data_IF_543756074957
#
_entry.id   IF_543756074957
#
_cell.length_a   1.000
_cell.length_b   1.000
_cell.length_c   1.000
_cell.angle_alpha   90.00
_cell.angle_beta   90.00
_cell.angle_gamma   90.00
#
_symmetry.space_group_name_H-M   'P 1'
#
loop_
_entity.id
_entity.type
_entity.pdbx_description
1 polymer ?
#
# COMPACT_ATOMS: atom_id res chain seq x y z
N UNK A 1 0.05 2.66 -45.02
CA UNK A 1 -1.34 1.72 -44.84
C UNK A 1 -1.28 0.70 -44.27
N UNK A 2 -2.00 0.08 -43.44
CA UNK A 2 -2.23 -1.21 -42.58
C UNK A 2 -1.96 -2.35 -43.18
N UNK A 3 -1.29 -3.16 -43.36
CA UNK A 3 -1.59 -4.77 -43.99
C UNK A 3 -3.40 -5.16 -43.87
N UNK A 4 -4.19 -5.44 -44.47
CA UNK A 4 -5.28 -6.04 -44.41
C UNK A 4 -5.17 -7.68 -44.16
N UNK A 5 -5.41 -7.85 -42.86
CA UNK A 5 -5.02 -9.00 -42.67
C UNK A 5 -6.46 -10.24 -42.76
N UNK A 6 -7.40 -9.65 -43.39
CA UNK A 6 -8.55 -10.24 -43.74
C UNK A 6 -9.10 -9.60 -45.30
N UNK A 7 -8.92 -11.17 -46.30
CA UNK A 7 -9.43 -10.87 -47.40
C UNK A 7 -10.52 -9.76 -48.01
N UNK A 8 -10.34 -9.09 -48.88
CA UNK A 8 -10.99 -8.17 -49.45
C UNK A 8 -12.41 -8.24 -49.82
N UNK A 9 -12.58 -9.48 -50.34
CA UNK A 9 -13.84 -9.74 -50.63
C UNK A 9 -14.68 -10.31 -49.13
N UNK A 10 -14.41 -10.57 -48.58
CA UNK A 10 -15.15 -10.94 -47.14
C UNK A 10 -15.40 -9.67 -46.29
N UNK A 11 -14.85 -8.32 -46.13
CA UNK A 11 -14.53 -7.77 -45.11
C UNK A 11 -16.00 -7.19 -44.84
N UNK A 12 -16.91 -7.50 -45.72
CA UNK A 12 -18.17 -6.31 -45.31
C UNK A 12 -18.75 -7.85 -44.52
N UNK A 13 -19.36 -8.98 -44.90
CA UNK A 13 -19.22 -9.97 -43.92
C UNK A 13 -18.83 -10.13 -42.56
N UNK A 14 -17.50 -10.09 -42.74
CA UNK A 14 -16.38 -10.18 -41.10
C UNK A 14 -16.97 -9.52 -40.43
N UNK A 15 -17.33 -7.84 -40.75
CA UNK A 15 -17.56 -7.07 -40.04
C UNK A 15 -18.96 -7.43 -39.52
N UNK A 16 -19.68 -7.55 -40.38
CA UNK A 16 -20.71 -7.91 -40.33
C UNK A 16 -21.22 -9.21 -38.84
N UNK A 17 -20.62 -10.18 -39.07
CA UNK A 17 -20.21 -11.50 -37.99
C UNK A 17 -19.80 -10.79 -36.28
N UNK A 18 -18.58 -9.97 -36.82
CA UNK A 18 -18.37 -9.57 -36.07
C UNK A 18 -19.44 -8.33 -34.77
N UNK A 19 -19.96 -7.82 -35.42
CA UNK A 19 -20.74 -6.81 -35.04
C UNK A 19 -22.32 -7.79 -34.36
N UNK A 20 -22.54 -8.74 -35.26
CA UNK A 20 -23.29 -9.64 -34.40
C UNK A 20 -22.92 -10.54 -33.11
N UNK A 21 -22.14 -10.94 -33.13
CA UNK A 21 -20.80 -11.55 -31.78
C UNK A 21 -21.19 -10.34 -31.35
N UNK A 22 -20.39 -8.71 -31.04
CA UNK A 22 -20.10 -8.40 -29.93
C UNK A 22 -21.95 -7.72 -29.60
N UNK A 23 -22.87 -7.74 -30.29
CA UNK A 23 -24.34 -7.50 -30.24
C UNK A 23 -25.04 -8.34 -29.28
N UNK A 24 -24.26 -9.94 -29.72
CA UNK A 24 -25.03 -10.97 -28.60
C UNK A 24 -24.28 -10.81 -27.53
N UNK A 25 -23.18 -10.81 -27.13
CA UNK A 25 -22.30 -11.11 -25.97
C UNK A 25 -22.68 -9.30 -25.04
N UNK A 26 -22.85 -8.25 -25.37
CA UNK A 26 -23.31 -7.24 -25.10
C UNK A 26 -24.89 -6.99 -24.49
N UNK A 27 -25.38 -7.74 -25.19
CA UNK A 27 -27.14 -7.93 -24.55
C UNK A 27 -27.03 -8.88 -23.31
N UNK A 28 -26.19 -9.87 -23.47
CA UNK A 28 -25.89 -10.64 -21.95
C UNK A 28 -25.42 -9.83 -21.02
N UNK A 29 -24.82 -8.90 -21.71
CA UNK A 29 -23.88 -8.13 -20.18
C UNK A 29 -24.78 -7.16 -19.65
N UNK A 30 -25.83 -6.64 -20.56
CA UNK A 30 -26.43 -5.86 -19.87
C UNK A 30 -27.55 -5.98 -18.81
N UNK A 31 -28.24 -7.72 -19.51
CA UNK A 31 -29.07 -8.35 -18.62
C UNK A 31 -28.13 -8.66 -17.29
N UNK A 32 -27.07 -9.18 -17.46
CA UNK A 32 -26.67 -9.38 -15.83
C UNK A 32 -25.84 -8.25 -15.37
N UNK A 33 -26.13 -6.80 -15.54
CA UNK A 33 -25.41 -5.61 -14.99
C UNK A 33 -25.85 -5.40 -13.39
N UNK A 34 -24.79 -5.75 -12.71
CA UNK A 34 -24.98 -5.67 -11.38
C UNK A 34 -25.02 -3.76 -10.87
N UNK A 35 -26.23 -3.99 -9.61
CA UNK A 35 -26.53 -2.40 -9.14
C UNK A 35 -25.21 -1.79 -8.64
N UNK A 36 -25.30 -0.73 -8.40
CA UNK A 36 -24.38 0.15 -7.34
C UNK A 36 -24.52 -0.21 -5.96
N UNK A 37 -25.20 -0.21 -5.46
CA UNK A 37 -25.64 -0.97 -3.90
C UNK A 37 -24.40 -2.03 -4.12
N UNK A 38 -24.41 -3.23 -4.64
CA UNK A 38 -23.72 -4.35 -5.40
C UNK A 38 -22.25 -4.39 -5.58
N UNK A 39 -21.77 -2.91 -6.01
CA UNK A 39 -20.76 -2.73 -6.64
C UNK A 39 -19.85 -1.88 -5.45
N UNK A 40 -20.83 -1.08 -5.06
CA UNK A 40 -20.57 -0.83 -3.24
C UNK A 40 -20.06 -2.16 -1.86
N UNK A 41 -21.34 -2.36 -2.20
CA UNK A 41 -20.82 -3.96 -0.93
C UNK A 41 -19.51 -4.68 -1.16
N UNK A 42 -18.72 -4.79 -2.22
CA UNK A 42 -17.61 -5.34 -3.43
C UNK A 42 -16.74 -4.35 -3.05
N UNK A 43 -16.79 -3.41 -2.61
CA UNK A 43 -15.33 -2.35 -2.30
C UNK A 43 -15.27 -1.89 -3.92
N UNK A 44 -15.77 -1.88 -5.18
CA UNK A 44 -15.35 -1.89 -6.27
C UNK A 44 -15.79 -0.36 -6.66
N UNK A 45 -16.54 0.22 -5.81
CA UNK A 45 -17.09 1.49 -6.14
C UNK A 45 -17.16 2.56 -4.50
N UNK A 46 -16.78 3.48 -4.70
CA UNK A 46 -16.75 4.24 -3.08
C UNK A 46 -18.44 4.18 -2.45
N UNK A 47 -18.44 4.44 -1.12
CA UNK A 47 -19.33 4.92 -0.65
C UNK A 47 -19.78 6.67 -0.63
N UNK A 48 -20.07 7.16 -1.76
CA UNK A 48 -19.66 9.04 -1.67
C UNK A 48 -20.58 9.14 -2.60
N UNK A 49 -21.58 9.96 -2.53
CA UNK A 49 -22.52 11.13 -3.30
C UNK A 49 -21.63 12.12 -4.18
N UNK A 50 -20.18 12.42 -3.70
CA UNK A 50 -19.53 13.12 -4.53
C UNK A 50 -19.27 13.10 -6.07
N UNK A 51 -18.99 13.73 -6.69
CA UNK A 51 -19.06 13.80 -8.44
C UNK A 51 -17.66 13.15 -8.88
N UNK A 52 -17.61 12.34 -9.63
CA UNK A 52 -16.66 11.22 -9.85
C UNK A 52 -15.36 11.84 -10.21
N UNK A 53 -15.18 13.51 -10.90
CA UNK A 53 -13.92 13.73 -10.58
C UNK A 53 -13.06 13.53 -9.29
N UNK A 54 -13.95 13.99 -8.33
CA UNK A 54 -13.19 14.72 -7.13
C UNK A 54 -13.31 12.97 -6.19
N UNK A 55 -13.68 11.70 -6.79
CA UNK A 55 -14.02 10.86 -5.59
C UNK A 55 -12.04 9.94 -5.48
N UNK A 56 -11.13 10.36 -5.94
CA UNK A 56 -9.88 9.89 -6.14
C UNK A 56 -9.36 10.89 -5.17
N UNK A 57 -9.30 12.38 -5.33
CA UNK A 57 -8.95 13.40 -3.96
C UNK A 57 -9.39 13.12 -2.81
N UNK A 58 -10.77 12.52 -2.57
CA UNK A 58 -11.29 12.54 -1.10
C UNK A 58 -10.84 11.01 -0.79
N UNK A 59 -10.68 10.07 -1.42
CA UNK A 59 -10.41 8.56 -1.23
C UNK A 59 -8.75 8.99 -0.39
N UNK A 60 -7.77 9.89 -1.03
CA UNK A 60 -6.60 9.79 -0.85
C UNK A 60 -6.95 10.58 0.82
N UNK A 61 -7.58 12.02 0.68
CA UNK A 61 -7.66 12.68 1.89
C UNK A 61 -7.96 11.46 3.43
N UNK A 62 -9.29 11.00 2.90
CA UNK A 62 -10.05 9.85 3.59
C UNK A 62 -8.73 9.23 4.75
N UNK A 63 -8.04 8.64 3.26
CA UNK A 63 -6.80 8.06 4.13
C UNK A 63 -5.42 8.56 4.63
N UNK A 64 -5.26 9.75 4.25
CA UNK A 64 -4.50 10.78 5.05
C UNK A 64 -4.83 11.00 6.37
N UNK A 65 -6.09 11.72 6.70
CA UNK A 65 -6.17 11.60 8.02
C UNK A 65 -6.20 10.21 8.98
N UNK A 66 -7.00 8.77 8.01
CA UNK A 66 -6.99 7.89 9.29
C UNK A 66 -5.44 7.49 9.22
N UNK A 67 -4.52 7.27 8.52
CA UNK A 67 -3.42 7.31 9.05
C UNK A 67 -2.61 8.68 10.00
N UNK A 68 -2.91 9.60 10.16
CA UNK A 68 -2.14 10.42 11.16
C UNK A 68 -3.00 10.26 12.60
N UNK A 69 -4.16 10.05 12.27
CA UNK A 69 -5.31 9.46 13.49
C UNK A 69 -4.45 8.13 14.28
N UNK A 70 -4.35 7.31 13.29
CA UNK A 70 -3.83 5.87 14.07
C UNK A 70 -2.53 6.05 14.44
N UNK A 71 -1.35 7.20 13.86
CA UNK A 71 -0.37 7.83 14.00
C UNK A 71 0.01 8.15 15.84
N UNK A 72 -0.92 8.92 16.37
CA UNK A 72 -1.08 9.64 17.47
C UNK A 72 -2.34 8.58 18.08
N UNK A 73 -2.47 7.89 17.87
CA UNK A 73 -2.89 6.55 18.76
C UNK A 73 -1.98 5.86 19.05
N UNK A 74 -0.85 5.03 18.12
CA UNK A 74 0.07 4.27 18.22
C UNK A 74 1.29 4.94 19.12
N UNK A 75 1.11 6.22 19.04
CA UNK A 75 2.24 6.50 20.06
C UNK A 75 2.02 6.57 21.31
N UNK A 76 0.60 6.51 21.46
CA UNK A 76 0.40 7.00 23.02
C UNK A 76 -0.41 5.44 23.79
N UNK A 77 0.63 4.13 22.60
CA UNK A 77 -0.32 2.79 23.17
C UNK A 77 0.96 2.25 24.44
N UNK A 78 -0.09 1.92 25.38
CA UNK A 78 0.12 1.86 26.89
C UNK A 78 1.20 0.92 26.92
N UNK A 79 2.21 0.61 27.85
CA UNK A 79 3.31 -0.09 28.11
C UNK A 79 2.69 -1.35 28.62
N UNK A 80 3.54 -2.71 28.32
CA UNK A 80 2.72 -3.76 29.10
C UNK A 80 2.51 -3.89 30.47
N UNK A 81 3.48 -2.95 31.58
CA UNK A 81 3.36 -2.43 32.51
C UNK A 81 1.93 -2.22 33.32
N UNK A 82 1.07 -0.70 31.83
CA UNK A 82 0.67 -0.42 32.38
C UNK A 82 -1.19 -1.20 32.29
N UNK A 83 -0.81 -2.15 31.58
CA UNK A 83 -1.82 -3.56 30.77
C UNK A 83 -2.11 -4.16 32.22
N UNK A 84 -0.83 -4.60 32.68
CA UNK A 84 -1.31 -5.86 34.27
C UNK A 84 -1.72 -4.81 35.33
N UNK A 85 -1.20 -3.41 34.96
CA UNK A 85 -1.62 -2.61 36.34
C UNK A 85 -3.36 -2.45 36.08
N UNK A 86 -4.11 -2.31 35.24
CA UNK A 86 -5.12 -2.21 34.67
C UNK A 86 -5.74 -3.58 34.61
N UNK A 87 -5.30 -5.01 35.10
CA UNK A 87 -5.57 -6.43 34.71
C UNK A 87 -6.13 -6.41 34.06
N UNK A 88 -5.70 -6.02 32.80
CA UNK A 88 -6.35 -6.73 31.43
C UNK A 88 -5.28 -7.75 30.99
N UNK A 89 -3.99 -8.05 31.60
CA UNK A 89 -3.27 -9.04 31.28
C UNK A 89 -3.27 -9.99 32.89
N UNK A 90 -3.19 -11.35 33.03
CA UNK A 90 -2.95 -11.91 34.12
C UNK A 90 -1.33 -11.92 34.49
N UNK A 91 -0.35 -11.75 35.46
CA UNK A 91 0.33 -12.03 35.87
C UNK A 91 0.62 -13.49 35.78
N UNK A 92 1.41 -14.19 35.05
CA UNK A 92 1.56 -15.46 35.73
C UNK A 92 2.77 -15.39 36.60
N UNK A 93 2.27 -15.64 37.86
CA UNK A 93 3.48 -15.56 39.00
C UNK A 93 4.19 -16.95 38.89
N UNK A 94 5.91 -15.81 38.21
CA UNK A 94 7.18 -16.71 38.17
C UNK A 94 8.10 -15.77 38.13
N UNK A 95 7.96 -14.58 37.51
CA UNK A 95 8.97 -13.53 38.01
C UNK A 95 8.03 -12.41 38.82
N UNK A 96 8.81 -12.42 40.28
CA UNK A 96 8.76 -11.23 41.08
C UNK A 96 10.43 -11.59 41.15
N UNK A 97 11.33 -11.93 41.25
CA UNK A 97 12.64 -11.71 41.22
C UNK A 97 13.40 -11.15 40.11
N UNK A 98 13.20 -10.53 39.19
CA UNK A 98 14.09 -9.88 38.04
C UNK A 98 13.76 -8.13 38.69
N UNK A 99 13.13 -7.58 39.58
CA UNK A 99 13.11 -6.19 39.74
C UNK A 99 14.28 -5.92 40.97
N UNK A 100 15.03 -6.31 40.98
CA UNK A 100 16.08 -6.44 42.19
C UNK A 100 17.83 -6.53 42.00
N UNK A 101 18.05 -6.89 40.62
CA UNK A 101 19.31 -7.19 40.72
C UNK A 101 20.10 -6.92 39.48
N UNK A 102 20.99 -5.85 38.99
CA UNK A 102 22.15 -5.03 38.85
C UNK A 102 22.18 -5.13 36.44
N UNK A 103 22.76 -3.92 36.26
CA UNK A 103 22.38 -3.63 34.98
C UNK A 103 23.47 -4.44 34.03
N UNK A 104 22.93 -5.23 33.14
CA UNK A 104 23.56 -6.19 32.33
C UNK A 104 23.97 -5.42 31.26
N UNK A 105 25.32 -4.67 31.25
CA UNK A 105 26.61 -4.45 30.06
C UNK A 105 27.09 -5.41 29.35
N UNK A 106 26.69 -5.27 27.90
CA UNK A 106 27.38 -5.68 26.68
C UNK A 106 26.59 -7.14 25.97
N UNK A 107 25.85 -6.97 24.87
CA UNK A 107 26.29 -7.47 23.66
C UNK A 107 26.63 -6.42 22.56
N UNK A 108 27.24 -5.65 22.65
CA UNK A 108 27.86 -4.93 21.49
C UNK A 108 29.15 -5.52 21.01
N UNK A 109 29.10 -6.47 20.29
CA UNK A 109 29.67 -7.29 19.12
C UNK A 109 29.24 -7.94 17.93
N UNK A 110 28.25 -7.77 17.69
CA UNK A 110 27.79 -8.31 16.60
C UNK A 110 27.34 -7.86 15.56
N UNK A 111 26.88 -6.20 15.91
CA UNK A 111 25.82 -5.63 15.45
C UNK A 111 27.01 -4.69 14.01
N UNK A 112 28.19 -4.79 15.39
CA UNK A 112 28.73 -3.56 13.88
C UNK A 112 29.12 -4.40 12.32
N UNK A 113 29.28 -5.94 12.65
CA UNK A 113 29.69 -6.04 10.91
C UNK A 113 28.29 -5.97 9.58
N UNK A 114 26.89 -6.24 10.17
CA UNK A 114 25.95 -6.28 10.09
C UNK A 114 25.47 -4.55 9.42
N UNK A 115 25.71 -3.60 10.38
CA UNK A 115 25.34 -1.87 9.89
C UNK A 115 26.31 -1.84 8.13
N UNK A 116 27.62 -2.03 8.09
CA UNK A 116 28.17 -1.72 7.02
C UNK A 116 27.16 -2.72 5.85
N UNK A 117 27.49 -3.77 6.14
CA UNK A 117 26.97 -4.22 4.79
C UNK A 117 25.28 -3.71 4.01
N UNK A 118 24.68 -3.28 5.18
CA UNK A 118 23.29 -2.69 5.10
C UNK A 118 23.17 -1.29 4.18
N UNK A 119 24.20 -0.32 4.50
CA UNK A 119 24.71 0.94 4.11
C UNK A 119 24.96 0.64 2.39
N UNK A 120 25.79 -0.45 2.54
CA UNK A 120 26.64 -1.05 1.12
C UNK A 120 25.80 -1.00 -0.27
N UNK A 121 24.74 -2.01 0.17
CA UNK A 121 23.59 -2.39 -0.45
C UNK A 121 22.64 -0.81 -0.37
N UNK A 122 22.49 0.30 0.38
CA UNK A 122 21.67 1.38 0.41
C UNK A 122 22.36 2.06 -1.04
N UNK A 123 23.85 2.47 -0.85
CA UNK A 123 24.17 3.05 -1.58
C UNK A 123 24.34 2.71 -3.38
N UNK A 124 23.84 1.14 -3.41
CA UNK A 124 24.41 0.60 -4.51
C UNK A 124 23.17 0.80 -5.06
N UNK A 125 21.67 0.51 -4.53
CA UNK A 125 20.74 0.51 -4.89
C UNK A 125 20.33 2.11 -5.36
N UNK A 126 20.88 2.96 -4.77
CA UNK A 126 20.63 4.68 -4.80
C UNK A 126 21.23 4.85 -5.87
N UNK A 127 22.44 4.92 -6.43
CA UNK A 127 23.51 5.20 -7.41
C UNK A 127 22.51 4.37 -8.39
N UNK A 128 22.31 3.06 -8.74
CA UNK A 128 21.57 2.68 -10.06
C UNK A 128 20.07 2.87 -10.43
N UNK A 129 19.51 3.29 -9.18
CA UNK A 129 18.13 3.90 -9.66
C UNK A 129 18.33 5.56 -9.98
N UNK A 130 19.71 6.18 -9.64
CA UNK A 130 20.04 7.84 -10.28
C UNK A 130 20.69 7.72 -11.60
N UNK A 131 21.20 6.35 -12.27
CA UNK A 131 21.88 6.20 -13.42
C UNK A 131 20.67 5.50 -14.08
N UNK A 132 19.58 5.12 -13.90
CA UNK A 132 18.82 4.21 -14.46
C UNK A 132 17.29 5.08 -14.74
N UNK A 133 17.36 5.44 -13.82
CA UNK A 133 15.88 7.04 -13.58
C UNK A 133 15.86 8.08 -14.52
N UNK A 134 17.38 8.58 -15.05
CA UNK A 134 17.30 9.81 -15.13
C UNK A 134 16.48 10.76 -15.97
N UNK A 135 15.46 10.13 -16.77
CA UNK A 135 14.03 10.75 -17.24
C UNK A 135 13.03 10.73 -16.89
N UNK A 136 12.19 9.98 -15.51
CA UNK A 136 10.71 10.00 -15.90
C UNK A 136 10.47 10.12 -13.77
N UNK A 137 10.88 11.10 -13.59
CA UNK A 137 9.82 11.29 -12.50
C UNK A 137 9.81 13.02 -11.73
N UNK A 138 8.97 14.07 -12.32
CA UNK A 138 8.13 14.88 -11.88
C UNK A 138 6.55 14.18 -11.93
N UNK A 139 6.47 13.39 -10.63
CA UNK A 139 5.71 14.46 -9.78
C UNK A 139 5.71 14.09 -7.92
N UNK A 140 6.91 13.32 -7.78
CA UNK A 140 6.75 12.43 -6.89
C UNK A 140 8.28 12.51 -5.52
N UNK A 141 8.80 13.30 -6.03
CA UNK A 141 10.16 13.38 -5.49
C UNK A 141 10.28 13.61 -4.05
N UNK A 142 8.63 14.15 -3.07
CA UNK A 142 8.47 14.48 -2.23
C UNK A 142 7.76 13.15 -1.05
N UNK A 143 7.73 11.96 -1.85
CA UNK A 143 6.67 10.91 -0.97
C UNK A 143 8.32 9.83 -0.89
N UNK A 144 9.52 10.21 -1.59
CA UNK A 144 10.53 9.20 -1.27
C UNK A 144 11.62 9.40 0.21
N UNK A 145 11.48 11.08 0.05
CA UNK A 145 12.18 11.41 1.42
C UNK A 145 11.71 11.38 2.84
N UNK A 146 10.74 10.55 2.48
CA UNK A 146 10.64 9.97 4.09
C UNK A 146 10.60 8.39 4.45
N UNK A 147 11.14 7.65 3.26
CA UNK A 147 11.83 6.47 3.81
C UNK A 147 13.36 6.39 4.35
N UNK A 148 13.71 7.14 5.14
CA UNK A 148 15.21 7.12 5.43
C UNK A 148 15.47 7.52 6.98
N UNK A 149 15.80 6.89 7.64
CA UNK A 149 15.28 6.31 9.44
C UNK A 149 15.41 7.43 10.43
N UNK A 150 14.69 7.75 11.06
CA UNK A 150 14.60 8.85 12.27
C UNK A 150 14.93 7.92 13.50
N UNK A 151 15.97 6.96 13.55
CA UNK A 151 16.62 6.51 14.21
C UNK A 151 17.94 6.87 14.93
N UNK A 152 18.14 8.29 15.74
CA UNK A 152 19.29 8.93 16.01
C UNK A 152 18.17 10.10 17.19
N UNK A 153 17.58 10.04 17.62
CA UNK A 153 16.86 10.69 18.73
C UNK A 153 15.69 10.23 19.50
N UNK A 154 16.31 9.01 20.55
CA UNK A 154 16.38 8.71 22.07
C UNK A 154 16.93 7.68 22.75
#
# INVERSE_FOLDING_TARGET
FPALKSPVAFHKQIHSLQRARTGTFLKHKLSSRPDRSELVRMHILEETQAEPSLQATQLRLKRARLANDLNEKIAQRPGPMELVEKKILPVDSGVEEVINSKPVMSLTSGIQSCVSLINCLCLFFFVFFLVSFGNVMTDNVRAWIFILPRVAAV
#
